data_IF_997490830439
#
_entry.id   IF_997490830439
#
_cell.length_a   1.000
_cell.length_b   1.000
_cell.length_c   1.000
_cell.angle_alpha   90.00
_cell.angle_beta   90.00
_cell.angle_gamma   90.00
#
_symmetry.space_group_name_H-M   'P 1'
#
loop_
_entity.id
_entity.type
_entity.pdbx_description
1 polymer ?
#
# COMPACT_ATOMS: atom_id res chain seq x y z
N UNK A 1 -45.37 -12.17 9.34
CA UNK A 1 -45.17 -13.27 10.14
C UNK A 1 -43.87 -13.62 9.76
N UNK A 2 -42.68 -14.19 10.90
CA UNK A 2 -41.23 -14.18 10.43
C UNK A 2 -41.05 -15.53 10.65
N UNK A 3 -40.66 -16.25 9.70
CA UNK A 3 -40.06 -17.52 9.58
C UNK A 3 -38.71 -17.65 9.38
N UNK A 4 -37.90 -17.99 10.45
CA UNK A 4 -36.48 -18.26 10.33
C UNK A 4 -36.48 -19.47 10.26
N UNK A 5 -35.30 -20.37 9.23
CA UNK A 5 -35.37 -21.27 9.02
C UNK A 5 -33.67 -21.76 9.13
N UNK A 6 -33.45 -22.78 9.98
CA UNK A 6 -31.96 -23.01 10.37
C UNK A 6 -32.18 -24.26 11.16
N UNK A 7 -30.86 -25.36 10.64
CA UNK A 7 -29.87 -25.42 9.67
C UNK A 7 -30.12 -26.27 8.94
N UNK A 8 -28.86 -26.30 7.74
CA UNK A 8 -28.53 -27.13 7.10
C UNK A 8 -27.31 -27.27 6.68
N UNK A 9 -26.03 -27.26 6.61
CA UNK A 9 -24.55 -26.95 6.56
C UNK A 9 -24.21 -28.17 5.98
N UNK A 10 -24.23 -29.00 4.46
CA UNK A 10 -22.81 -29.91 4.31
C UNK A 10 -21.57 -29.44 4.30
N UNK A 11 -21.01 -29.95 4.60
CA UNK A 11 -19.39 -29.40 4.66
C UNK A 11 -18.62 -29.27 3.61
N UNK A 12 -18.01 -28.02 3.00
CA UNK A 12 -18.04 -27.08 1.77
C UNK A 12 -17.61 -25.73 2.20
N UNK A 13 -16.02 -25.70 2.02
CA UNK A 13 -15.86 -24.38 2.18
C UNK A 13 -16.24 -23.33 0.89
N UNK A 14 -17.54 -22.92 1.37
CA UNK A 14 -17.68 -22.17 0.24
C UNK A 14 -17.06 -20.61 0.73
N UNK A 15 -15.94 -20.25 -0.45
CA UNK A 15 -14.81 -19.32 -0.34
C UNK A 15 -16.04 -18.36 -1.32
N UNK A 16 -16.24 -18.02 -0.94
CA UNK A 16 -17.33 -16.78 -1.09
C UNK A 16 -16.38 -15.74 -2.36
N UNK A 17 -16.65 -16.08 -3.25
CA UNK A 17 -15.97 -14.82 -4.00
C UNK A 17 -16.36 -13.68 -3.84
N UNK A 18 -15.35 -13.07 -3.72
CA UNK A 18 -15.26 -11.25 -3.05
C UNK A 18 -15.97 -10.64 -4.53
N UNK A 19 -17.04 -10.79 -4.81
CA UNK A 19 -17.26 -9.90 -6.17
C UNK A 19 -17.63 -8.31 -5.60
N UNK A 20 -16.09 -7.80 -5.98
CA UNK A 20 -15.52 -6.63 -5.75
C UNK A 20 -16.07 -5.97 -6.67
N UNK A 21 -17.01 -5.01 -6.96
CA UNK A 21 -17.70 -4.03 -7.37
C UNK A 21 -17.14 -3.00 -8.39
N UNK A 22 -16.96 -2.66 -9.54
CA UNK A 22 -15.87 -1.87 -10.29
C UNK A 22 -15.49 -0.68 -9.16
N UNK A 23 -16.89 -0.23 -8.64
CA UNK A 23 -16.57 1.10 -7.35
C UNK A 23 -15.58 0.64 -6.14
N UNK A 24 -16.18 -0.42 -5.11
CA UNK A 24 -15.30 -1.02 -4.52
C UNK A 24 -13.73 -0.76 -4.68
N UNK A 25 -13.18 -1.48 -6.36
CA UNK A 25 -12.01 -1.34 -6.66
C UNK A 25 -11.05 0.10 -6.40
N UNK A 26 -12.02 0.88 -7.37
CA UNK A 26 -11.58 2.58 -7.59
C UNK A 26 -11.81 3.02 -5.91
N UNK A 27 -12.56 2.93 -5.13
CA UNK A 27 -12.42 3.25 -3.55
C UNK A 27 -11.06 2.10 -2.56
N UNK A 28 -10.52 1.37 -3.14
CA UNK A 28 -9.73 1.07 -2.60
C UNK A 28 -8.28 1.47 -3.02
N UNK A 29 -8.07 1.29 -4.47
CA UNK A 29 -6.86 2.21 -5.14
C UNK A 29 -6.79 3.26 -4.22
N UNK A 30 -8.05 4.20 -4.57
CA UNK A 30 -7.56 5.50 -4.02
C UNK A 30 -7.16 5.32 -2.26
N UNK A 31 -7.93 4.65 -1.22
CA UNK A 31 -7.41 4.19 -0.24
C UNK A 31 -5.52 3.98 0.15
N UNK A 32 -5.68 2.96 -0.72
CA UNK A 32 -4.16 2.61 -1.07
C UNK A 32 -3.33 3.53 -1.37
N UNK A 33 -3.40 4.66 -2.30
CA UNK A 33 -2.61 6.09 -2.83
C UNK A 33 -2.32 6.97 -2.04
N UNK A 34 -3.82 6.97 -1.27
CA UNK A 34 -3.82 8.40 0.10
C UNK A 34 -2.34 7.53 1.19
N UNK A 35 -2.38 6.57 1.45
CA UNK A 35 -1.92 5.75 2.19
C UNK A 35 -0.34 5.73 1.78
N UNK A 36 0.27 5.86 0.51
CA UNK A 36 1.57 5.75 0.05
C UNK A 36 1.94 7.47 0.18
N UNK A 37 0.87 8.20 -0.90
CA UNK A 37 1.15 9.70 -0.32
C UNK A 37 1.58 10.34 1.22
N UNK A 38 0.60 9.76 1.69
CA UNK A 38 0.70 10.23 3.45
C UNK A 38 2.37 9.88 3.77
N UNK A 39 2.38 8.67 3.61
CA UNK A 39 3.80 7.99 4.14
C UNK A 39 5.32 8.28 3.22
N UNK A 40 4.98 8.77 2.33
CA UNK A 40 6.19 9.73 1.41
C UNK A 40 6.00 11.14 1.81
N UNK A 41 5.24 11.88 2.04
CA UNK A 41 5.06 12.90 2.54
C UNK A 41 6.06 13.11 4.04
N UNK A 42 5.33 12.28 4.76
CA UNK A 42 6.10 12.16 6.61
C UNK A 42 7.62 11.59 6.66
N UNK A 43 7.72 10.96 5.14
CA UNK A 43 9.35 10.21 5.29
C UNK A 43 10.57 11.23 4.62
N UNK A 44 9.83 12.28 3.39
CA UNK A 44 10.20 13.26 2.94
C UNK A 44 10.58 14.34 3.94
N UNK A 45 9.85 14.74 4.83
CA UNK A 45 9.70 15.77 6.18
C UNK A 45 10.99 14.98 6.84
N UNK A 46 11.52 14.35 7.15
CA UNK A 46 12.91 13.84 8.00
C UNK A 46 13.95 13.89 6.85
N UNK A 47 13.63 13.15 5.45
CA UNK A 47 14.71 12.40 5.15
C UNK A 47 15.30 13.24 3.75
N UNK A 48 14.68 14.44 3.17
CA UNK A 48 15.14 15.37 2.39
C UNK A 48 16.56 15.94 2.52
N UNK A 49 17.45 15.97 1.78
CA UNK A 49 18.83 16.64 1.99
C UNK A 49 19.89 15.43 2.38
N UNK A 50 19.30 14.71 3.21
CA UNK A 50 20.21 13.42 3.95
C UNK A 50 21.22 12.82 3.03
N UNK A 51 22.07 11.75 3.27
CA UNK A 51 23.10 11.56 2.38
C UNK A 51 22.00 10.10 2.36
N UNK A 52 22.37 9.61 0.86
CA UNK A 52 21.74 8.54 -0.17
C UNK A 52 21.37 6.95 1.15
N UNK A 53 22.15 6.80 1.77
CA UNK A 53 22.37 5.52 2.51
C UNK A 53 21.86 5.84 3.77
N UNK A 54 21.93 6.96 4.28
CA UNK A 54 20.75 7.15 5.26
C UNK A 54 19.15 6.98 4.87
N UNK A 55 19.24 7.43 3.44
CA UNK A 55 17.74 7.16 3.41
C UNK A 55 17.18 6.01 2.95
N UNK A 56 17.92 5.11 1.85
CA UNK A 56 18.06 3.52 1.93
C UNK A 56 18.22 2.84 2.68
N UNK A 57 18.30 2.98 3.82
CA UNK A 57 18.61 2.38 4.89
C UNK A 57 17.19 2.60 5.84
N UNK A 58 16.38 3.63 5.69
CA UNK A 58 15.43 3.70 6.12
C UNK A 58 13.89 4.02 5.80
N UNK A 59 14.11 3.79 4.01
CA UNK A 59 13.01 3.97 3.28
C UNK A 59 12.25 2.98 3.51
N UNK A 60 12.66 1.31 3.53
CA UNK A 60 12.00 0.03 3.98
C UNK A 60 11.15 0.27 4.96
N UNK A 61 10.97 0.87 5.80
CA UNK A 61 10.96 0.76 6.59
C UNK A 61 9.51 2.06 6.83
N UNK A 62 9.57 3.20 6.00
CA UNK A 62 8.65 4.08 5.43
C UNK A 62 7.42 3.54 4.80
N UNK A 63 7.72 2.74 4.35
CA UNK A 63 6.51 1.68 3.24
C UNK A 63 5.41 1.93 4.49
N UNK A 64 4.19 1.41 3.39
CA UNK A 64 2.65 1.12 4.56
C UNK A 64 2.68 -0.44 5.03
N UNK A 65 2.63 -0.94 5.74
CA UNK A 65 2.43 -2.23 6.22
C UNK A 65 1.98 -2.97 5.00
N UNK A 66 2.84 -4.74 4.77
CA UNK A 66 2.19 -5.40 3.68
C UNK A 66 2.47 -4.67 2.33
N UNK A 67 3.43 -3.25 2.30
CA UNK A 67 4.44 -3.31 1.13
C UNK A 67 5.84 -3.41 1.04
N UNK A 68 6.26 -4.18 0.29
CA UNK A 68 7.71 -4.08 0.14
C UNK A 68 7.93 -3.99 -1.55
N UNK A 69 8.63 -2.87 -1.76
CA UNK A 69 9.77 -2.12 -2.74
C UNK A 69 10.84 -3.55 -3.27
N UNK A 70 10.83 -3.49 -4.33
CA UNK A 70 12.29 -4.21 -4.65
C UNK A 70 13.34 -3.38 -4.67
N UNK A 71 14.70 -3.91 -4.64
CA UNK A 71 15.58 -3.21 -4.27
C UNK A 71 15.69 -2.01 -5.13
N UNK A 72 15.84 -2.33 -6.38
CA UNK A 72 16.32 -1.44 -7.65
C UNK A 72 14.95 -0.04 -7.47
N UNK A 73 13.74 -0.46 -7.04
CA UNK A 73 12.79 0.78 -7.01
C UNK A 73 12.89 1.29 -5.85
N UNK A 74 13.19 0.54 -4.62
CA UNK A 74 13.94 1.25 -3.14
C UNK A 74 15.20 2.00 -3.33
N UNK A 75 16.45 1.92 -4.38
CA UNK A 75 17.21 2.92 -4.54
C UNK A 75 17.03 4.19 -5.54
N UNK A 76 15.81 4.11 -6.30
CA UNK A 76 15.26 5.24 -7.16
C UNK A 76 14.56 5.94 -6.08
N UNK A 77 13.95 5.32 -5.11
CA UNK A 77 12.63 5.66 -4.08
C UNK A 77 13.75 6.92 -3.25
N UNK A 78 14.79 5.92 -2.82
CA UNK A 78 15.68 6.28 -1.58
C UNK A 78 16.18 7.87 -2.56
N UNK A 79 16.56 7.68 -3.68
CA UNK A 79 17.45 8.77 -4.64
C UNK A 79 16.60 9.76 -4.93
N UNK A 80 15.44 10.28 -4.90
CA UNK A 80 14.94 10.72 -5.35
C UNK A 80 14.22 11.89 -3.61
N UNK A 81 14.20 10.68 -2.92
CA UNK A 81 13.90 11.37 -1.89
C UNK A 81 15.23 12.34 -1.32
N UNK A 82 16.48 11.43 -1.01
CA UNK A 82 17.76 12.78 -0.60
C UNK A 82 18.06 13.85 -1.62
N UNK A 83 17.76 13.62 -3.05
CA UNK A 83 17.61 14.63 -3.59
C UNK A 83 16.33 15.91 -3.70
N UNK A 84 15.63 15.49 -3.25
CA UNK A 84 14.21 16.36 -3.14
C UNK A 84 13.44 16.32 -4.39
N UNK A 85 13.67 15.70 -5.16
CA UNK A 85 13.18 15.06 -6.13
C UNK A 85 11.40 14.40 -6.49
N UNK A 86 10.56 14.69 -7.23
CA UNK A 86 9.03 14.11 -6.78
C UNK A 86 9.36 12.56 -7.38
N UNK A 87 9.01 11.75 -6.70
CA UNK A 87 8.92 9.89 -7.28
C UNK A 87 7.11 9.93 -7.18
N UNK A 88 7.13 8.54 -8.20
CA UNK A 88 5.80 8.08 -8.61
C UNK A 88 5.46 6.80 -8.34
N UNK A 89 4.81 6.63 -7.28
CA UNK A 89 4.71 4.89 -6.84
C UNK A 89 3.41 4.12 -8.13
N UNK A 90 4.67 3.26 -8.82
CA UNK A 90 3.78 2.55 -9.71
C UNK A 90 3.32 0.90 -9.28
N UNK A 91 2.45 1.23 -8.97
CA UNK A 91 1.32 0.04 -8.65
C UNK A 91 1.24 -1.05 -9.98
N UNK A 92 1.70 -2.04 -9.87
CA UNK A 92 1.41 -3.36 -10.90
C UNK A 92 0.13 -4.13 -10.59
#
# INVERSE_FOLDING_TARGET
>A
MRARRIVALPEGFAMSEFQFSERGMRKLFKEITAKFEAADENFRRTHTGLPYEVVRADAAQALPAGVELGDADLDKYAAAVASGQPFEFRLR
#
